data_IF_485013353486
#
_entry.id   IF_485013353486
#
_cell.length_a   1.000
_cell.length_b   1.000
_cell.length_c   1.000
_cell.angle_alpha   90.00
_cell.angle_beta   90.00
_cell.angle_gamma   90.00
#
_symmetry.space_group_name_H-M   'P 1'
#
loop_
_entity.id
_entity.type
_entity.pdbx_description
1 polymer ?
#
# COMPACT_ATOMS: atom_id res chain seq x y z
N UNK A 1 21.58 17.20 -5.93
CA UNK A 1 20.76 15.97 -6.11
C UNK A 1 20.77 14.95 -4.17
N UNK A 2 19.59 15.30 -3.41
CA UNK A 2 19.25 14.58 -2.68
C UNK A 2 19.09 12.79 -2.83
N UNK A 3 19.14 12.07 -2.05
CA UNK A 3 19.07 10.58 -1.70
C UNK A 3 17.33 10.14 -2.54
N UNK A 4 16.31 11.42 -1.87
CA UNK A 4 15.07 10.80 -2.42
C UNK A 4 14.69 11.54 -4.08
N UNK A 5 15.54 12.18 -4.15
CA UNK A 5 15.66 12.61 -6.18
C UNK A 5 16.57 11.78 -6.99
N UNK A 6 17.51 10.99 -6.24
CA UNK A 6 17.97 9.69 -6.96
C UNK A 6 17.36 8.71 -7.30
N UNK A 7 16.46 7.98 -5.95
CA UNK A 7 15.15 6.69 -5.47
C UNK A 7 14.02 7.74 -7.03
N UNK A 8 13.81 8.76 -7.14
CA UNK A 8 12.34 8.97 -8.05
C UNK A 8 12.91 9.03 -9.13
N UNK A 9 15.00 8.99 -9.88
CA UNK A 9 15.00 9.13 -10.85
C UNK A 9 15.08 7.35 -11.64
N UNK A 10 15.85 6.17 -10.27
CA UNK A 10 15.45 5.03 -10.84
C UNK A 10 13.67 4.48 -10.49
N UNK A 11 12.99 5.10 -9.76
CA UNK A 11 11.60 4.87 -10.16
C UNK A 11 10.55 5.30 -11.43
N UNK A 12 11.34 6.58 -12.02
CA UNK A 12 10.70 6.84 -13.30
C UNK A 12 11.04 5.82 -13.90
N UNK A 13 12.58 5.59 -14.26
CA UNK A 13 12.90 4.58 -15.68
C UNK A 13 12.02 3.58 -15.55
N UNK A 14 12.04 2.54 -13.65
CA UNK A 14 10.77 1.33 -13.87
C UNK A 14 9.27 2.01 -14.09
N UNK A 15 9.04 2.68 -14.15
CA UNK A 15 7.43 3.51 -13.63
C UNK A 15 6.71 2.39 -14.71
N UNK A 16 5.73 1.78 -14.04
CA UNK A 16 4.78 0.62 -15.14
C UNK A 16 3.76 1.14 -15.32
N UNK A 17 3.59 2.64 -15.28
CA UNK A 17 2.00 3.65 -15.71
C UNK A 17 2.57 4.70 -15.95
N UNK A 18 1.49 5.56 -17.06
CA UNK A 18 1.79 6.61 -16.73
C UNK A 18 1.80 7.46 -14.95
N UNK A 19 0.43 7.36 -14.32
CA UNK A 19 0.31 7.92 -12.82
C UNK A 19 1.44 7.62 -12.17
N UNK A 20 2.43 6.20 -12.20
CA UNK A 20 3.78 5.73 -12.14
C UNK A 20 4.52 6.99 -12.24
N UNK A 21 5.10 7.13 -13.44
CA UNK A 21 5.79 8.26 -14.26
C UNK A 21 5.38 9.56 -13.72
N UNK A 22 4.47 10.08 -13.58
CA UNK A 22 3.89 11.29 -12.88
C UNK A 22 3.92 11.46 -11.75
N UNK A 23 4.05 10.36 -10.40
CA UNK A 23 4.71 10.22 -9.09
C UNK A 23 5.97 10.88 -9.11
N UNK A 24 6.59 10.03 -9.95
CA UNK A 24 7.59 10.04 -9.86
C UNK A 24 8.59 11.18 -10.16
N UNK A 25 8.45 12.20 -11.08
CA UNK A 25 8.40 13.30 -11.90
C UNK A 25 8.07 14.46 -10.69
N UNK A 26 6.93 14.41 -10.30
CA UNK A 26 6.80 15.28 -8.86
C UNK A 26 7.60 15.13 -7.67
N UNK A 27 8.22 13.68 -7.52
CA UNK A 27 9.25 13.71 -6.32
C UNK A 27 10.56 13.66 -7.08
N UNK A 28 11.13 13.90 -8.14
CA UNK A 28 12.04 14.60 -9.02
C UNK A 28 12.27 16.23 -9.03
N UNK A 29 11.40 16.58 -8.22
CA UNK A 29 11.39 18.10 -8.33
C UNK A 29 11.97 18.17 -6.75
N UNK A 30 12.25 17.42 -5.86
CA UNK A 30 12.44 17.59 -4.47
C UNK A 30 11.49 18.32 -3.49
N UNK A 31 10.23 18.09 -3.66
CA UNK A 31 9.14 18.62 -3.10
C UNK A 31 9.11 17.96 -1.30
N UNK A 32 9.39 16.94 -1.68
CA UNK A 32 9.24 15.76 -0.41
C UNK A 32 10.46 16.13 0.51
N UNK A 33 11.87 15.80 -0.03
CA UNK A 33 12.68 16.46 0.46
C UNK A 33 12.95 17.98 1.10
N UNK A 34 12.62 18.98 0.01
CA UNK A 34 12.10 20.00 1.16
C UNK A 34 11.66 20.41 2.16
N UNK A 35 10.14 19.79 1.83
CA UNK A 35 9.31 19.35 3.41
C UNK A 35 10.02 18.93 4.73
N UNK A 36 10.75 17.62 4.51
CA UNK A 36 11.18 16.95 5.26
C UNK A 36 12.14 17.57 5.72
N UNK A 37 12.97 18.22 5.15
CA UNK A 37 14.52 19.36 5.52
C UNK A 37 13.89 20.56 6.80
N UNK A 38 12.57 21.47 6.30
CA UNK A 38 12.02 22.26 6.74
C UNK A 38 11.44 21.70 8.47
N UNK A 39 11.20 20.07 8.48
CA UNK A 39 10.38 19.57 9.58
C UNK A 39 11.95 19.30 10.35
N UNK A 40 12.68 18.26 9.88
CA UNK A 40 14.06 18.41 10.42
C UNK A 40 14.04 19.85 11.54
N UNK A 41 14.11 20.57 10.08
CA UNK A 41 14.85 22.57 11.30
C UNK A 41 14.61 22.31 12.01
N UNK A 42 13.05 22.59 12.25
CA UNK A 42 12.32 23.06 13.53
C UNK A 42 12.55 21.96 14.35
N UNK A 43 12.86 20.86 14.59
CA UNK A 43 13.16 19.96 15.62
C UNK A 43 14.88 20.05 16.14
N UNK A 44 15.85 20.58 14.98
CA UNK A 44 17.12 21.32 15.43
C UNK A 44 17.44 22.63 16.09
N UNK A 45 15.97 23.74 15.72
CA UNK A 45 15.90 24.48 16.42
C UNK A 45 14.86 25.00 18.02
N UNK A 46 14.17 23.25 17.78
CA UNK A 46 13.83 23.29 19.46
C UNK A 46 15.19 22.08 20.34
N UNK A 47 15.87 22.08 19.45
CA UNK A 47 17.21 21.39 20.35
C UNK A 47 18.17 22.62 20.93
N UNK A 48 18.31 23.65 20.39
CA UNK A 48 19.10 24.29 20.27
C UNK A 48 18.84 25.30 21.93
N UNK A 49 17.29 25.19 21.69
CA UNK A 49 16.67 25.87 23.09
C UNK A 49 16.45 24.93 23.98
N UNK A 50 16.22 23.94 23.89
CA UNK A 50 16.74 23.20 25.00
C UNK A 50 18.23 22.96 25.71
N UNK A 51 19.46 22.85 24.99
CA UNK A 51 20.69 22.85 25.32
C UNK A 51 20.94 23.97 26.17
N UNK A 52 20.05 24.91 25.83
CA UNK A 52 20.81 26.58 26.53
C UNK A 52 19.93 26.46 27.70
N UNK A 53 18.18 25.79 27.55
CA UNK A 53 17.75 26.01 28.89
C UNK A 53 18.38 24.55 30.33
N UNK A 54 19.44 23.61 29.27
CA UNK A 54 20.12 22.50 30.74
C UNK A 54 21.33 23.58 30.71
N UNK A 55 22.17 23.84 30.07
CA UNK A 55 23.60 24.62 30.48
C UNK A 55 23.20 26.02 30.68
N UNK A 56 22.49 26.81 30.71
CA UNK A 56 22.43 28.24 31.72
C UNK A 56 21.58 28.23 32.21
N UNK A 57 20.93 27.20 33.24
CA UNK A 57 19.75 27.32 34.45
C UNK A 57 19.30 28.78 35.05
N UNK A 58 20.18 29.20 35.09
CA UNK A 58 20.26 30.65 36.19
C UNK A 58 19.96 31.87 35.27
N UNK A 59 20.28 31.84 34.27
CA UNK A 59 19.98 32.93 32.97
C UNK A 59 18.80 33.61 32.54
N UNK A 60 18.13 34.72 32.42
CA UNK A 60 16.67 34.67 31.87
C UNK A 60 16.74 34.23 30.67
N UNK A 61 17.06 32.76 30.13
CA UNK A 61 16.77 32.67 28.94
C UNK A 61 15.30 32.55 28.84
N UNK A 62 14.70 33.29 28.61
CA UNK A 62 13.45 32.68 27.91
C UNK A 62 12.98 31.08 27.12
N UNK A 63 13.28 30.09 28.35
CA UNK A 63 12.85 29.14 27.77
C UNK A 63 11.53 28.97 27.26
N UNK A 64 11.22 27.90 25.97
CA UNK A 64 9.95 27.53 26.00
C UNK A 64 9.12 26.67 26.95
N UNK A 65 7.94 27.71 27.04
CA UNK A 65 6.98 26.67 28.01
C UNK A 65 7.04 25.33 27.81
N UNK A 66 6.72 24.57 28.52
CA UNK A 66 6.50 22.44 28.43
C UNK A 66 5.47 22.83 26.96
N UNK A 67 4.27 23.20 27.33
CA UNK A 67 3.22 23.60 26.24
C UNK A 67 3.72 23.87 24.95
N UNK A 68 4.41 24.48 25.34
CA UNK A 68 4.40 25.37 23.63
C UNK A 68 5.97 24.61 23.21
N UNK A 69 6.55 23.67 23.52
CA UNK A 69 7.51 23.06 23.06
C UNK A 69 6.81 21.65 22.87
N UNK A 70 5.63 21.22 23.31
CA UNK A 70 4.88 20.15 22.64
C UNK A 70 4.02 20.33 21.55
N UNK A 71 3.78 21.63 21.34
CA UNK A 71 2.92 22.37 20.46
C UNK A 71 3.75 22.28 18.93
N UNK A 72 5.19 22.64 19.25
CA UNK A 72 5.70 22.52 17.74
C UNK A 72 6.45 21.11 17.45
N UNK A 73 6.28 19.91 18.58
CA UNK A 73 6.80 18.39 18.51
C UNK A 73 5.04 18.07 17.72
N UNK A 74 4.11 18.31 18.05
CA UNK A 74 3.07 17.65 17.58
C UNK A 74 2.52 18.27 16.16
N UNK A 75 2.98 19.71 15.65
CA UNK A 75 3.01 20.16 14.66
C UNK A 75 3.91 19.28 13.82
N UNK A 76 4.85 18.57 13.99
CA UNK A 76 5.87 18.27 13.07
C UNK A 76 5.43 16.84 13.29
N UNK A 77 4.91 16.15 14.28
CA UNK A 77 4.44 15.21 14.10
C UNK A 77 3.02 15.03 13.39
N UNK A 78 1.94 15.76 13.29
CA UNK A 78 0.62 15.51 12.41
C UNK A 78 1.25 16.27 10.71
N UNK A 79 2.57 16.63 11.35
CA UNK A 79 2.95 17.17 9.06
C UNK A 79 3.26 15.45 8.49
N UNK A 80 4.22 14.74 9.61
CA UNK A 80 4.93 13.38 9.15
C UNK A 80 3.43 12.75 8.83
N UNK A 81 2.66 12.12 10.14
CA UNK A 81 1.09 11.53 9.71
C UNK A 81 0.47 12.00 8.14
N UNK A 82 0.71 13.27 8.09
CA UNK A 82 -0.08 14.10 6.33
C UNK A 82 0.89 13.02 5.57
N UNK A 83 2.50 12.92 5.46
CA UNK A 83 3.36 12.30 4.61
C UNK A 83 2.61 11.14 4.37
N UNK A 84 2.79 10.09 5.41
CA UNK A 84 2.52 8.51 5.35
C UNK A 84 0.98 8.29 5.08
N UNK A 85 0.25 9.29 5.24
CA UNK A 85 -1.53 9.36 4.73
C UNK A 85 -1.38 8.92 3.06
N UNK A 86 -0.85 8.91 2.32
CA UNK A 86 -0.95 8.96 0.78
C UNK A 86 0.00 7.22 0.06
N UNK A 87 0.79 7.19 1.74
CA UNK A 87 1.66 6.15 1.02
C UNK A 87 1.42 4.87 0.58
N UNK A 88 0.20 3.93 0.65
CA UNK A 88 -0.26 2.57 0.31
C UNK A 88 -0.56 3.26 -1.07
N UNK A 89 -1.38 4.42 -1.24
CA UNK A 89 -2.07 5.11 -2.69
C UNK A 89 -0.14 5.10 -3.81
N UNK A 90 0.23 5.47 -3.08
CA UNK A 90 1.73 5.82 -4.17
C UNK A 90 2.06 4.57 -4.30
N UNK A 91 2.17 3.56 -3.12
CA UNK A 91 2.97 2.19 -3.55
C UNK A 91 2.44 1.13 -4.36
N UNK A 92 1.04 1.47 -4.48
CA UNK A 92 -0.06 0.56 -5.32
C UNK A 92 0.11 1.35 -6.91
N UNK A 93 0.31 2.70 -7.20
CA UNK A 93 0.49 3.09 -8.42
C UNK A 93 1.81 2.52 -8.88
N UNK A 94 2.93 2.83 -8.01
CA UNK A 94 4.53 2.37 -8.32
C UNK A 94 4.74 0.77 -8.46
N UNK A 95 4.74 0.00 -7.71
CA UNK A 95 4.63 -1.25 -7.32
C UNK A 95 3.43 -2.21 -8.26
N UNK A 96 2.30 -1.37 -8.35
CA UNK A 96 1.35 -2.28 -8.56
C UNK A 96 0.79 -3.22 -7.63
N UNK A 97 -0.62 -3.29 -7.32
CA UNK A 97 -1.35 -4.08 -6.73
C UNK A 97 -1.58 -5.08 -6.72
N UNK A 98 -1.49 -6.06 -5.64
CA UNK A 98 -1.34 -7.95 -5.54
C UNK A 98 -2.70 -8.55 -5.51
N UNK A 99 -3.09 -8.46 -6.50
CA UNK A 99 -4.81 -9.27 -6.83
C UNK A 99 -5.05 -10.54 -6.79
N UNK A 100 -5.76 -11.19 -5.48
CA UNK A 100 -5.60 -12.59 -5.43
C UNK A 100 -7.34 -13.27 -6.12
N UNK A 101 -7.21 -13.97 -7.07
CA UNK A 101 -8.50 -14.30 -7.63
C UNK A 101 -9.00 -15.83 -6.81
N UNK A 102 -10.01 -15.32 -6.20
CA UNK A 102 -10.29 -16.75 -5.26
C UNK A 102 -11.66 -17.13 -5.39
N UNK A 103 -12.01 -18.18 -4.71
CA UNK A 103 -13.83 -18.80 -5.19
C UNK A 103 -13.66 -20.27 -5.42
N UNK A 104 -14.85 -21.00 -5.70
CA UNK A 104 -14.99 -22.52 -6.10
C UNK A 104 -14.20 -22.77 -7.08
N UNK A 105 -13.96 -23.98 -7.45
CA UNK A 105 -13.66 -24.88 -8.16
C UNK A 105 -15.17 -24.58 -9.91
N UNK A 106 -14.68 -24.28 -10.79
CA UNK A 106 -15.61 -23.93 -11.89
C UNK A 106 -16.17 -22.27 -11.49
N UNK A 107 -15.61 -21.66 -10.81
CA UNK A 107 -16.40 -20.04 -10.35
C UNK A 107 -16.28 -19.48 -11.62
N UNK A 108 -14.85 -19.46 -12.50
CA UNK A 108 -14.63 -18.78 -13.58
C UNK A 108 -13.10 -18.02 -13.79
N UNK A 109 -12.44 -18.59 -12.36
CA UNK A 109 -11.46 -17.59 -12.15
C UNK A 109 -10.51 -17.60 -13.36
N UNK A 110 -10.07 -18.80 -13.73
CA UNK A 110 -8.99 -18.67 -15.36
C UNK A 110 -9.79 -17.93 -16.53
N UNK A 111 -11.25 -17.85 -16.82
CA UNK A 111 -11.74 -17.27 -17.21
C UNK A 111 -12.04 -15.55 -17.21
N UNK A 112 -11.68 -15.08 -15.93
CA UNK A 112 -11.65 -13.79 -15.56
C UNK A 112 -10.26 -13.36 -15.94
N UNK A 113 -9.54 -14.23 -15.39
CA UNK A 113 -7.91 -13.81 -15.51
C UNK A 113 -7.57 -13.58 -16.85
N UNK A 114 -8.33 -14.91 -17.90
CA UNK A 114 -7.89 -14.22 -19.22
C UNK A 114 -8.65 -13.44 -19.94
N UNK A 115 -10.05 -12.74 -19.52
CA UNK A 115 -10.81 -11.77 -19.82
C UNK A 115 -10.15 -10.24 -19.47
N UNK A 116 -9.45 -10.38 -18.04
CA UNK A 116 -8.14 -9.02 -17.69
C UNK A 116 -7.51 -8.83 -18.62
N UNK A 117 -6.84 -9.83 -18.79
CA UNK A 117 -5.61 -9.77 -19.45
C UNK A 117 -5.78 -9.76 -21.05
N UNK A 118 -6.58 -10.06 -21.78
CA UNK A 118 -7.01 -9.59 -23.35
C UNK A 118 -7.33 -8.49 -23.49
N UNK A 119 -7.90 -7.91 -22.72
CA UNK A 119 -8.59 -5.91 -22.53
C UNK A 119 -7.44 -5.19 -22.40
N UNK A 120 -6.82 -5.52 -21.18
CA UNK A 120 -5.75 -4.38 -20.73
C UNK A 120 -4.43 -4.61 -20.93
N UNK A 121 -4.05 -5.59 -21.56
CA UNK A 121 -2.46 -6.42 -21.17
C UNK A 121 -1.14 -5.08 -21.82
N UNK A 122 -0.87 -5.05 -20.33
CA UNK A 122 0.12 -3.96 -20.35
C UNK A 122 1.71 -4.02 -20.98
N UNK A 123 1.71 -2.68 -21.91
CA UNK A 123 3.39 -3.24 -22.54
C UNK A 123 4.12 -3.31 -21.39
N UNK A 124 4.46 -4.81 -20.84
CA UNK A 124 5.57 -5.33 -19.86
C UNK A 124 6.60 -5.18 -20.83
N UNK A 125 7.07 -3.93 -20.55
CA UNK A 125 8.85 -3.88 -20.59
C UNK A 125 9.32 -5.51 -19.64
N UNK A 126 10.38 -6.12 -20.66
CA UNK A 126 10.54 -7.29 -20.00
C UNK A 126 11.59 -6.81 -18.49
N UNK A 127 11.39 -6.85 -18.00
CA UNK A 127 12.11 -6.77 -16.50
C UNK A 127 12.81 -7.67 -16.26
N UNK A 128 14.60 -7.52 -16.46
CA UNK A 128 15.17 -8.78 -16.29
C UNK A 128 15.65 -8.98 -14.68
N UNK A 129 14.61 -10.22 -14.11
CA UNK A 129 14.23 -10.89 -12.91
C UNK A 129 13.39 -10.54 -12.09
N UNK A 130 12.00 -10.89 -12.82
CA UNK A 130 10.54 -10.87 -12.79
C UNK A 130 9.99 -12.21 -12.95
N UNK A 131 10.68 -13.07 -13.88
CA UNK A 131 9.93 -14.05 -14.91
C UNK A 131 10.40 -15.75 -13.42
N UNK A 132 10.54 -15.54 -12.37
CA UNK A 132 10.41 -16.92 -11.36
C UNK A 132 9.57 -17.25 -10.82
N UNK A 133 8.35 -16.73 -10.62
CA UNK A 133 7.28 -17.24 -10.17
C UNK A 133 6.07 -17.28 -11.52
N UNK A 134 5.95 -18.59 -12.13
CA UNK A 134 4.69 -19.43 -13.28
C UNK A 134 3.35 -18.73 -12.74
N UNK A 135 2.86 -17.95 -11.95
CA UNK A 135 1.47 -17.84 -11.21
C UNK A 135 1.20 -16.57 -11.37
N UNK A 136 1.81 -15.19 -11.61
CA UNK A 136 1.43 -13.66 -11.71
C UNK A 136 1.50 -13.19 -12.84
N UNK A 137 0.32 -12.77 -13.37
CA UNK A 137 0.64 -11.91 -14.38
C UNK A 137 -0.17 -10.66 -14.56
N UNK A 138 1.05 -9.47 -15.14
CA UNK A 138 0.51 -8.58 -14.81
C UNK A 138 -0.31 -7.55 -15.86
N UNK A 139 -0.75 -6.24 -15.70
CA UNK A 139 -1.80 -5.86 -16.16
C UNK A 139 -2.16 -4.64 -15.59
N UNK A 140 -2.79 -3.53 -16.60
CA UNK A 140 -3.57 -2.48 -15.82
C UNK A 140 -5.04 -2.49 -16.16
N UNK A 141 -5.90 -2.41 -14.92
CA UNK A 141 -7.29 -2.33 -14.78
C UNK A 141 -7.32 -0.31 -14.29
N UNK A 142 -8.05 -0.26 -15.42
CA UNK A 142 -8.59 1.29 -15.33
C UNK A 142 -6.90 2.18 -14.95
N UNK A 143 -6.32 2.16 -15.48
CA UNK A 143 -4.82 2.84 -15.44
C UNK A 143 -3.95 2.28 -14.04
N UNK A 144 -4.85 1.63 -12.92
CA UNK A 144 -4.01 1.31 -11.88
C UNK A 144 -3.26 -0.31 -12.77
N UNK A 145 -1.78 -0.40 -12.42
CA UNK A 145 -0.80 -1.51 -12.49
C UNK A 145 -1.34 -2.68 -11.09
N UNK A 146 -1.92 -3.87 -11.96
CA UNK A 146 -2.39 -4.65 -11.16
C UNK A 146 -1.44 -6.05 -11.40
N UNK A 147 -0.81 -6.73 -10.40
CA UNK A 147 -0.21 -8.53 -10.32
C UNK A 147 -1.36 -9.28 -9.96
N UNK A 148 -2.27 -9.97 -10.92
CA UNK A 148 -3.17 -10.84 -10.89
C UNK A 148 -2.45 -12.46 -10.31
N UNK A 149 -2.97 -13.06 -9.68
CA UNK A 149 -2.23 -14.14 -9.46
C UNK A 149 -3.41 -15.08 -8.83
N UNK A 150 -3.79 -16.36 -9.34
CA UNK A 150 -4.89 -16.90 -9.79
C UNK A 150 -4.46 -18.51 -8.83
N UNK A 151 -5.00 -18.91 -7.56
CA UNK A 151 -5.18 -19.58 -6.79
C UNK A 151 -5.25 -21.18 -7.60
N UNK A 152 -6.20 -21.06 -8.36
CA UNK A 152 -6.57 -22.35 -9.11
C UNK A 152 -5.30 -23.19 -9.53
N UNK A 153 -4.21 -22.11 -10.66
CA UNK A 153 -3.43 -22.79 -10.59
C UNK A 153 -2.21 -23.63 -10.04
N UNK A 154 -2.14 -23.32 -8.32
CA UNK A 154 -1.51 -23.82 -7.83
C UNK A 154 -1.97 -25.58 -7.26
N UNK A 155 -3.14 -25.75 -7.73
CA UNK A 155 -4.19 -27.26 -7.34
C UNK A 155 -3.61 -28.33 -8.22
N UNK A 156 -2.60 -27.98 -9.50
CA UNK A 156 -3.00 -28.73 -10.42
C UNK A 156 -1.74 -30.05 -10.95
N UNK A 157 -1.10 -30.18 -9.05
CA UNK A 157 -0.05 -31.12 -9.58
C UNK A 157 0.54 -32.12 -8.61
N UNK A 158 -0.34 -33.15 -8.49
CA UNK A 158 -0.07 -34.63 -7.80
C UNK A 158 -0.09 -34.56 -6.03
N UNK A 159 -1.36 -35.51 -5.61
CA UNK A 159 -1.61 -35.31 -4.10
C UNK A 159 -0.37 -35.34 -3.08
N UNK A 160 0.83 -35.33 -3.72
CA UNK A 160 2.16 -34.81 -2.29
C UNK A 160 2.44 -33.31 -2.09
N UNK A 161 1.62 -32.68 -3.26
CA UNK A 161 1.90 -30.82 -3.60
C UNK A 161 0.51 -29.94 -3.15
N UNK A 162 -0.20 -30.80 -2.77
CA UNK A 162 -2.14 -30.37 -2.11
C UNK A 162 -1.68 -29.65 -1.08
N UNK A 163 -0.80 -30.37 0.20
CA UNK A 163 -0.90 -29.20 1.19
C UNK A 163 0.43 -27.90 1.03
N UNK A 164 1.35 -28.24 0.31
CA UNK A 164 1.94 -26.98 -0.30
C UNK A 164 1.50 -26.19 -0.67
N UNK A 165 0.20 -26.64 -1.87
CA UNK A 165 -0.32 -25.83 -2.66
C UNK A 165 -1.76 -24.55 -2.17
N UNK A 166 -1.87 -25.57 -0.70
CA UNK A 166 -2.85 -25.06 0.12
C UNK A 166 -2.11 -23.53 0.85
N UNK A 167 -0.89 -24.26 1.41
CA UNK A 167 -0.03 -23.22 2.59
C UNK A 167 0.44 -21.97 1.13
N UNK A 168 0.93 -22.55 0.17
CA UNK A 168 1.26 -21.28 -0.67
C UNK A 168 -0.13 -20.35 -1.07
N UNK A 169 -1.55 -20.83 -1.05
CA UNK A 169 -2.36 -20.06 -1.11
C UNK A 169 -2.49 -19.50 -0.08
N UNK A 170 -2.30 -19.83 1.32
CA UNK A 170 -2.53 -19.12 2.30
C UNK A 170 -1.57 -17.60 2.57
N UNK A 171 -0.88 -18.10 2.08
CA UNK A 171 0.42 -17.04 1.91
C UNK A 171 0.77 -15.95 1.13
N UNK A 172 0.05 -15.78 0.12
CA UNK A 172 -0.70 -15.16 -1.33
C UNK A 172 -1.62 -14.55 -0.72
N UNK A 173 -2.42 -15.03 0.19
CA UNK A 173 -4.37 -14.41 0.18
C UNK A 173 -3.32 -13.13 1.24
N UNK A 174 -2.46 -13.69 2.43
CA UNK A 174 -2.42 -13.22 2.89
C UNK A 174 -1.21 -11.90 2.30
N UNK A 175 -0.68 -11.71 1.47
CA UNK A 175 0.17 -10.74 0.97
C UNK A 175 -0.49 -9.63 0.01
N UNK A 176 -1.83 -10.34 -0.37
CA UNK A 176 -2.65 -9.34 -1.32
C UNK A 176 -3.10 -7.86 -0.42
N UNK A 177 -3.10 -7.02 -1.46
CA UNK A 177 -3.47 -5.48 -1.35
C UNK A 177 -5.32 -5.69 -1.61
N UNK A 178 -5.52 -7.09 -2.26
CA UNK A 178 -7.54 -7.08 -2.46
C UNK A 178 -7.56 -8.74 -2.57
N UNK A 179 -8.40 -8.89 -2.61
CA UNK A 179 -9.01 -10.25 -3.06
C UNK A 179 -10.55 -10.39 -3.88
N UNK A 180 -10.44 -10.43 -4.75
CA UNK A 180 -11.30 -11.09 -6.02
C UNK A 180 -12.21 -12.43 -5.68
N UNK A 181 -12.93 -12.23 -5.03
CA UNK A 181 -13.90 -13.59 -4.44
C UNK A 181 -14.74 -14.04 -5.72
N UNK A 182 -14.63 -14.96 -6.26
CA UNK A 182 -15.60 -15.52 -7.20
C UNK A 182 -17.22 -16.45 -6.98
N UNK A 183 -17.88 -15.99 -7.42
CA UNK A 183 -19.03 -16.76 -6.80
C UNK A 183 -19.85 -17.21 -8.70
N UNK A 184 -19.84 -18.41 -8.34
CA UNK A 184 -20.98 -18.73 -9.41
C UNK A 184 -22.32 -18.53 -9.48
N UNK A 185 -22.77 -17.59 -10.65
CA UNK A 185 -24.15 -17.58 -10.20
C UNK A 185 -25.08 -18.47 -11.27
N UNK A 186 -24.66 -19.12 -11.89
CA UNK A 186 -25.18 -20.52 -12.19
C UNK A 186 -25.70 -21.26 -11.72
N UNK A 187 -25.15 -21.34 -10.23
CA UNK A 187 -25.31 -22.54 -9.54
C UNK A 187 -26.43 -21.90 -8.27
N UNK A 188 -27.11 -21.03 -8.30
CA UNK A 188 -28.41 -19.92 -7.81
C UNK A 188 -29.06 -20.28 -8.49
N UNK A 189 -30.19 -21.56 -8.25
CA UNK A 189 -31.71 -21.63 -8.35
C UNK A 189 -32.14 -20.60 -8.76
N UNK A 190 -33.44 -20.37 -9.17
CA UNK A 190 -34.28 -19.56 -9.44
C UNK A 190 -35.30 -19.26 -8.31
N UNK A 191 -35.56 -17.77 -8.41
CA UNK A 191 -35.82 -17.11 -7.49
C UNK A 191 -36.95 -17.82 -6.19
N UNK A 192 -36.16 -17.93 -4.51
CA UNK A 192 -37.29 -18.94 -3.94
C UNK A 192 -36.45 -19.46 -3.12
N UNK A 193 -34.69 -20.02 -3.41
CA UNK A 193 -34.14 -20.38 -2.53
C UNK A 193 -32.38 -19.51 -2.26
N UNK A 194 -32.62 -18.52 -2.77
CA UNK A 194 -31.87 -17.91 -2.27
C UNK A 194 -31.19 -16.83 -0.99
N UNK A 195 -32.61 -17.58 -0.10
CA UNK A 195 -31.96 -16.39 1.37
C UNK A 195 -31.66 -17.34 2.05
N UNK A 196 -31.16 -18.67 1.75
CA UNK A 196 -30.65 -19.79 2.38
C UNK A 196 -28.92 -20.24 1.89
N UNK A 197 -28.13 -19.73 0.88
CA UNK A 197 -27.38 -19.83 0.40
C UNK A 197 -26.28 -19.96 1.24
N UNK A 198 -26.02 -20.61 2.17
CA UNK A 198 -24.52 -20.71 2.78
C UNK A 198 -23.36 -20.32 2.08
N UNK A 199 -22.44 -19.58 1.59
CA UNK A 199 -21.12 -19.55 1.23
C UNK A 199 -20.47 -20.78 0.74
N UNK A 200 -19.73 -21.86 -0.21
CA UNK A 200 -19.13 -22.73 -0.33
C UNK A 200 -18.02 -22.58 0.87
N UNK A 201 -18.06 -23.75 1.31
CA UNK A 201 -17.28 -24.08 1.87
C UNK A 201 -15.36 -23.29 1.61
N UNK A 202 -14.93 -22.85 0.54
CA UNK A 202 -13.88 -22.43 -0.32
C UNK A 202 -14.30 -20.86 0.20
N UNK A 203 -15.61 -20.57 -0.18
CA UNK A 203 -15.89 -19.34 -0.21
C UNK A 203 -15.54 -18.84 1.48
N UNK A 204 -16.35 -19.28 2.12
CA UNK A 204 -16.08 -19.23 3.44
C UNK A 204 -14.68 -19.20 3.82
N UNK A 205 -13.48 -20.12 3.85
CA UNK A 205 -12.33 -20.23 3.89
C UNK A 205 -11.26 -19.31 3.66
N UNK A 206 -11.55 -18.55 2.47
CA UNK A 206 -11.23 -17.17 1.99
C UNK A 206 -11.72 -15.76 2.90
N UNK A 207 -13.16 -15.99 3.38
CA UNK A 207 -13.35 -14.82 4.48
C UNK A 207 -12.74 -15.00 5.45
N UNK A 208 -12.72 -15.64 5.93
CA UNK A 208 -12.33 -15.93 7.04
C UNK A 208 -10.27 -15.67 7.41
N UNK A 209 -9.94 -16.17 6.04
CA UNK A 209 -8.46 -16.38 5.86
C UNK A 209 -8.18 -14.68 5.58
N UNK A 210 -9.30 -13.85 5.22
CA UNK A 210 -8.67 -12.26 4.53
C UNK A 210 -8.95 -11.28 5.57
N UNK A 211 -9.03 -10.95 6.47
CA UNK A 211 -8.73 -10.96 8.04
C UNK A 211 -9.11 -9.21 7.29
N UNK A 212 -8.17 -8.45 8.00
CA UNK A 212 -8.49 -6.62 7.33
C UNK A 212 -8.16 -6.37 5.81
N UNK A 213 -7.97 -7.57 4.74
CA UNK A 213 -7.93 -7.49 3.48
C UNK A 213 -8.73 -7.16 2.88
N UNK A 214 -9.11 -6.11 1.61
CA UNK A 214 -10.75 -5.80 1.18
C UNK A 214 -10.81 -6.56 0.25
N UNK A 215 -12.12 -7.47 0.57
CA UNK A 215 -12.61 -8.38 -0.42
C UNK A 215 -13.71 -7.63 -1.20
N UNK A 216 -13.58 -8.05 -2.68
CA UNK A 216 -14.59 -7.28 -3.59
C UNK A 216 -15.24 -8.87 -4.26
N UNK A 217 -16.39 -8.85 -3.67
CA UNK A 217 -17.05 -10.12 -4.16
C UNK A 217 -17.28 -9.86 -5.41
N UNK A 218 -17.65 -11.14 -6.75
CA UNK A 218 -17.35 -11.00 -7.76
C UNK A 218 -18.76 -12.52 -7.89
N UNK A 219 -19.79 -11.64 -8.94
CA UNK A 219 -20.61 -12.98 -9.02
C UNK A 219 -20.14 -12.83 -10.88
N UNK A 220 -20.10 -14.03 -10.90
CA UNK A 220 -19.67 -14.56 -12.21
C UNK A 220 -20.82 -15.18 -12.99
N UNK A 221 -21.00 -15.28 -14.47
CA UNK A 221 -21.83 -16.24 -15.06
C UNK A 221 -22.89 -15.44 -15.04
N UNK A 222 -23.41 -13.94 -15.25
CA UNK A 222 -24.56 -13.95 -14.98
C UNK A 222 -25.41 -13.57 -16.30
N UNK A 223 -24.61 -14.45 -17.56
CA UNK A 223 -25.06 -14.57 -18.88
C UNK A 223 -25.39 -15.84 -18.76
N UNK A 224 -25.74 -16.57 -17.25
CA UNK A 224 -26.35 -18.00 -17.77
C UNK A 224 -27.69 -17.89 -16.61
N UNK A 225 -27.97 -17.13 -15.56
CA UNK A 225 -28.72 -16.97 -14.59
C UNK A 225 -28.80 -15.34 -14.17
N UNK A 226 -29.38 -14.95 -13.64
CA UNK A 226 -29.85 -13.73 -12.88
C UNK A 226 -29.91 -14.25 -11.43
N UNK A 227 -29.35 -13.59 -10.30
CA UNK A 227 -29.85 -14.02 -8.96
C UNK A 227 -30.94 -13.09 -8.49
N UNK A 228 -32.10 -13.83 -7.83
CA UNK A 228 -33.28 -13.66 -7.78
C UNK A 228 -33.23 -12.33 -6.23
N UNK A 229 -32.23 -12.50 -5.71
CA UNK A 229 -31.55 -11.94 -4.12
C UNK A 229 -30.04 -11.28 -4.72
N UNK A 230 -30.00 -9.84 -4.81
CA UNK A 230 -28.70 -9.29 -4.36
C UNK A 230 -28.10 -8.14 -3.59
N UNK A 231 -27.39 -7.88 -2.88
CA UNK A 231 -26.18 -9.12 -2.71
C UNK A 231 -26.77 -10.27 -1.81
N UNK A 232 -26.06 -11.64 -1.73
CA UNK A 232 -26.70 -12.58 -0.92
C UNK A 232 -26.66 -12.13 0.55
N UNK A 233 -26.94 -12.72 1.55
CA UNK A 233 -26.83 -12.37 2.95
C UNK A 233 -25.71 -12.24 3.39
N UNK A 234 -24.83 -12.91 3.25
CA UNK A 234 -23.22 -12.98 3.66
C UNK A 234 -22.65 -12.44 3.22
N UNK A 235 -23.05 -11.60 2.47
CA UNK A 235 -22.30 -10.63 1.23
C UNK A 235 -22.25 -9.41 1.36
N UNK A 236 -23.44 -9.16 2.74
CA UNK A 236 -23.95 -7.77 3.06
C UNK A 236 -22.72 -6.88 3.78
N UNK A 237 -23.10 -5.54 3.31
CA UNK A 237 -21.59 -4.48 3.84
C UNK A 237 -20.21 -5.26 3.09
N UNK A 238 -20.09 -5.43 2.50
CA UNK A 238 -18.92 -5.82 1.35
C UNK A 238 -19.28 -5.45 -0.19
N UNK A 239 -18.76 -4.85 -1.03
CA UNK A 239 -18.87 -4.32 -2.01
C UNK A 239 -18.63 -5.15 -2.97
N UNK A 240 -19.65 -5.25 -4.09
CA UNK A 240 -19.93 -6.39 -4.85
C UNK A 240 -20.08 -6.27 -6.11
N UNK A 241 -20.06 -6.68 -7.11
CA UNK A 241 -19.84 -6.74 -8.74
C UNK A 241 -20.97 -8.11 -9.46
N UNK A 242 -21.47 -7.84 -10.39
CA UNK A 242 -21.94 -8.77 -11.57
C UNK A 242 -21.38 -8.73 -12.44
N UNK A 243 -20.76 -9.46 -12.66
CA UNK A 243 -20.09 -9.91 -14.40
C UNK A 243 -20.16 -11.12 -14.90
N UNK A 244 -20.19 -11.50 -16.68
CA UNK A 244 -19.97 -12.56 -17.51
C UNK A 244 -18.06 -12.33 -17.54
N UNK A 245 -17.63 -13.57 -17.25
CA UNK A 245 -16.02 -13.12 -17.82
C UNK A 245 -16.36 -13.83 -19.29
N UNK A 246 -16.77 -14.90 -19.70
CA UNK A 246 -17.55 -15.46 -21.13
C UNK A 246 -17.75 -13.92 -22.01
N UNK A 247 -18.48 -13.04 -21.68
CA UNK A 247 -19.25 -12.21 -22.98
C UNK A 247 -18.35 -11.15 -22.46
N UNK A 248 -18.13 -11.08 -21.29
CA UNK A 248 -16.85 -9.64 -20.79
C UNK A 248 -17.74 -8.54 -20.23
N UNK A 249 -19.19 -8.77 -19.87
CA UNK A 249 -20.13 -8.18 -19.54
C UNK A 249 -19.67 -7.88 -17.69
N UNK A 250 -19.81 -5.87 -17.96
CA UNK A 250 -19.49 -5.47 -16.38
C UNK A 250 -18.06 -5.89 -16.01
N UNK A 251 -17.43 -6.12 -17.04
CA UNK A 251 -15.46 -6.53 -16.55
C UNK A 251 -15.04 -4.89 -16.22
N UNK A 252 -15.74 -3.95 -17.71
CA UNK A 252 -15.03 -2.50 -17.00
C UNK A 252 -15.62 -2.10 -15.10
N UNK A 253 -16.20 -2.72 -14.73
CA UNK A 253 -17.05 -1.91 -13.85
C UNK A 253 -16.57 -3.23 -12.83
N UNK A 254 -16.04 -3.60 -12.75
CA UNK A 254 -15.22 -4.64 -11.75
C UNK A 254 -13.87 -3.76 -11.66
N UNK A 255 -13.39 -3.65 -12.93
CA UNK A 255 -12.04 -2.84 -12.77
C UNK A 255 -11.83 -1.38 -11.89
N UNK A 256 -13.25 -0.83 -12.48
CA UNK A 256 -13.10 0.49 -11.52
C UNK A 256 -13.82 0.38 -10.27
N UNK A 257 -14.63 -0.69 -9.46
CA UNK A 257 -14.86 -1.31 -8.47
C UNK A 257 -13.85 -1.46 -7.97
N UNK A 258 -12.53 -2.26 -8.14
CA UNK A 258 -11.23 -2.78 -7.74
C UNK A 258 -10.45 -1.72 -7.36
N UNK A 259 -10.36 -0.35 -8.53
CA UNK A 259 -9.92 0.53 -8.18
C UNK A 259 -9.81 1.19 -7.03
N UNK A 260 -11.43 1.60 -7.35
CA UNK A 260 -11.80 2.32 -5.60
C UNK A 260 -11.74 1.76 -4.70
N UNK A 261 -11.73 0.07 -4.47
CA UNK A 261 -11.36 -0.28 -3.08
C UNK A 261 -9.57 -0.43 -3.08
N UNK A 262 -8.94 -0.60 -3.92
CA UNK A 262 -7.53 -0.20 -3.77
C UNK A 262 -7.05 1.25 -3.07
N UNK A 263 -7.40 2.29 -3.67
CA UNK A 263 -7.35 3.74 -3.65
C UNK A 263 -7.93 4.70 -2.43
N UNK A 264 -9.45 3.79 -2.00
CA UNK A 264 -9.81 4.78 -1.38
C UNK A 264 -9.56 3.97 0.17
N UNK A 265 -8.64 5.05 0.70
CA UNK A 265 -8.20 4.75 2.12
C UNK A 265 -8.92 5.74 3.00
N UNK A 266 -10.21 6.17 2.58
CA UNK A 266 -11.00 6.91 3.69
C UNK A 266 -10.90 8.15 3.36
N UNK A 267 -9.86 8.89 3.16
CA UNK A 267 -9.18 10.26 3.15
C UNK A 267 -9.52 10.95 1.73
N UNK A 268 -10.48 12.33 2.67
CA UNK A 268 -11.25 12.83 1.22
C UNK A 268 -10.21 13.92 0.72
N UNK A 269 -9.33 13.43 1.10
CA UNK A 269 -8.04 14.79 0.85
C UNK A 269 -7.37 14.19 -0.48
N UNK A 270 -7.16 14.56 -1.51
CA UNK A 270 -6.44 14.24 -2.66
C UNK A 270 -4.80 14.10 -2.09
N UNK A 271 -3.94 13.47 -2.23
CA UNK A 271 -2.88 13.26 -2.23
C UNK A 271 -2.19 14.32 -2.53
N UNK A 272 -1.72 15.20 -1.73
CA UNK A 272 -0.89 16.09 -2.75
C UNK A 272 0.23 15.71 -3.48
N UNK A 273 0.04 15.95 -4.74
CA UNK A 273 0.61 15.51 -6.17
C UNK A 273 1.98 15.53 -5.82
N UNK A 274 2.59 13.96 -5.36
CA UNK A 274 4.45 14.42 -5.21
C UNK A 274 5.21 14.10 -4.12
N UNK A 275 3.95 14.26 -2.76
CA UNK A 275 4.57 14.39 -1.60
C UNK A 275 4.80 13.03 -0.58
N UNK A 276 3.87 11.99 -1.50
CA UNK A 276 3.84 10.58 -0.97
C UNK A 276 5.46 9.82 -0.88
N UNK A 277 6.00 9.73 0.56
CA UNK A 277 7.11 8.81 0.52
C UNK A 277 6.94 7.02 -0.45
N UNK A 278 8.15 6.89 -0.93
CA UNK A 278 8.08 5.54 -1.11
C UNK A 278 8.82 4.61 0.25
N UNK A 279 8.61 3.43 -0.07
CA UNK A 279 8.64 1.82 1.07
C UNK A 279 9.71 2.21 2.46
N UNK A 280 10.94 2.96 1.48
CA UNK A 280 12.02 3.18 2.09
C UNK A 280 11.94 4.24 3.53
N UNK A 281 11.47 5.49 2.68
CA UNK A 281 11.10 6.79 3.02
C UNK A 281 9.81 6.75 4.64
N UNK A 282 8.91 5.82 4.08
CA UNK A 282 7.92 5.75 4.30
C UNK A 282 8.13 5.34 5.94
N UNK A 283 8.99 3.89 6.20
CA UNK A 283 9.24 3.00 7.15
C UNK A 283 10.60 4.02 8.28
N UNK A 284 11.27 5.00 7.62
CA UNK A 284 12.14 6.06 8.37
C UNK A 284 10.88 7.11 8.85
N UNK A 285 9.86 7.52 8.16
CA UNK A 285 8.96 8.29 8.68
C UNK A 285 8.38 7.24 9.99
N UNK A 286 7.55 6.60 9.66
CA UNK A 286 6.83 5.70 10.70
C UNK A 286 8.01 5.89 12.02
N UNK A 287 9.39 5.68 11.89
CA UNK A 287 9.80 5.38 13.00
C UNK A 287 10.43 6.66 13.41
N UNK A 288 10.61 8.15 12.59
CA UNK A 288 10.22 9.29 13.44
C UNK A 288 9.29 9.48 13.97
N UNK A 289 8.37 9.13 13.25
CA UNK A 289 6.78 9.36 14.09
C UNK A 289 6.75 8.58 15.47
N UNK A 290 7.43 7.56 15.26
CA UNK A 290 7.29 6.50 16.85
C UNK A 290 8.21 7.45 17.74
N UNK A 291 9.37 8.34 17.04
CA UNK A 291 10.05 9.02 18.34
C UNK A 291 9.65 10.06 19.38
N UNK A 292 8.79 10.95 18.10
CA UNK A 292 7.81 12.14 17.80
C UNK A 292 6.62 11.80 19.40
N UNK A 293 5.94 10.64 18.88
CA UNK A 293 4.83 10.12 19.83
C UNK A 293 5.19 9.70 21.37
N UNK A 294 6.92 9.30 21.11
CA UNK A 294 7.45 8.88 22.40
C UNK A 294 7.75 10.26 23.04
N UNK A 295 8.39 11.15 22.87
CA UNK A 295 9.07 12.63 22.68
C UNK A 295 7.50 13.48 23.28
N UNK A 296 6.11 13.34 22.79
CA UNK A 296 5.05 14.03 23.47
C UNK A 296 4.78 13.06 24.85
N UNK A 297 4.97 11.78 24.89
CA UNK A 297 4.52 11.64 26.06
C UNK A 297 5.55 11.69 27.40
N UNK A 298 6.51 11.67 27.20
CA UNK A 298 7.51 12.02 28.31
C UNK A 298 7.60 13.85 28.11
N UNK A 299 7.19 14.59 27.45
CA UNK A 299 6.86 15.91 28.04
C UNK A 299 5.23 16.05 29.11
N UNK A 300 4.92 14.83 28.71
CA UNK A 300 3.44 14.89 29.04
C UNK A 300 3.38 14.42 30.48
N UNK A 301 4.85 13.51 30.63
CA UNK A 301 5.19 13.12 32.19
C UNK A 301 5.64 13.90 33.10
N UNK A 302 6.38 15.05 32.63
CA UNK A 302 6.96 15.71 33.10
C UNK A 302 8.81 15.14 33.48
N UNK A 303 8.93 14.31 31.90
CA UNK A 303 10.57 14.07 31.79
C UNK A 303 11.20 14.91 31.74
N UNK A 304 12.73 14.96 32.62
CA UNK A 304 13.63 15.60 32.41
C UNK A 304 13.72 16.24 30.69
N UNK A 305 14.51 17.28 30.47
CA UNK A 305 14.97 17.38 29.00
C UNK A 305 15.82 16.89 28.77
N UNK A 306 16.87 16.33 29.55
CA UNK A 306 18.04 15.19 29.14
C UNK A 306 16.97 14.10 28.22
N UNK A 307 16.43 13.92 28.86
CA UNK A 307 15.72 12.78 28.38
C UNK A 307 15.23 12.72 26.95
N UNK A 308 14.26 14.19 26.74
CA UNK A 308 13.45 14.55 26.11
C UNK A 308 14.72 14.72 24.76
N UNK A 309 15.67 15.42 24.92
CA UNK A 309 16.71 15.61 23.88
C UNK A 309 17.34 14.54 22.99
N UNK A 310 17.19 13.45 23.95
CA UNK A 310 17.62 12.03 23.31
C UNK A 310 16.88 11.56 22.24
N UNK A 311 15.35 11.55 22.51
CA UNK A 311 14.36 11.33 21.83
C UNK A 311 13.85 12.42 20.26
N UNK A 312 14.32 13.50 21.03
CA UNK A 312 14.50 14.60 19.57
C UNK A 312 15.71 14.57 18.48
N UNK A 313 16.08 14.20 19.11
CA UNK A 313 17.80 14.07 18.04
C UNK A 313 17.76 12.70 17.67
N UNK A 314 17.22 11.78 17.94
CA UNK A 314 16.42 10.35 17.40
C UNK A 314 15.45 10.87 15.98
N UNK A 315 14.59 11.71 16.49
CA UNK A 315 13.67 11.55 15.25
C UNK A 315 14.44 12.58 14.63
N UNK A 316 15.13 13.67 14.57
CA UNK A 316 15.51 14.47 13.45
C UNK A 316 16.58 13.99 12.88
N UNK A 317 17.47 12.95 13.19
CA UNK A 317 18.26 11.87 12.38
C UNK A 317 17.85 11.46 11.40
N UNK A 318 16.81 10.94 11.73
CA UNK A 318 15.62 9.78 11.27
C UNK A 318 14.87 10.49 10.36
N UNK A 319 14.42 11.96 10.13
CA UNK A 319 14.09 13.00 8.79
C UNK A 319 15.36 13.33 8.03
N UNK A 320 16.18 13.28 8.63
CA UNK A 320 17.84 13.46 7.94
C UNK A 320 17.51 12.20 6.88
N UNK A 321 17.46 10.78 7.37
CA UNK A 321 17.89 9.93 6.81
C UNK A 321 16.96 9.75 5.18
N UNK A 322 16.13 9.98 5.43
CA UNK A 322 15.16 10.45 3.91
C UNK A 322 15.60 11.14 3.36
N UNK A 323 16.47 11.92 3.36
CA UNK A 323 16.67 12.80 2.07
C UNK A 323 18.13 12.61 2.06
N UNK A 324 18.73 11.58 2.92
CA UNK A 324 20.55 11.32 2.53
C UNK A 324 21.30 11.47 3.55
N UNK A 325 21.01 12.64 4.14
CA UNK A 325 22.22 13.40 4.86
C UNK A 325 22.57 12.72 6.10
N UNK A 326 22.19 11.63 6.79
CA UNK A 326 22.64 10.83 7.52
C UNK A 326 22.38 9.40 7.63
N UNK A 327 22.30 9.00 5.85
CA UNK A 327 22.37 7.58 5.60
C UNK A 327 23.45 6.98 5.98
N UNK A 328 23.24 5.59 6.03
CA UNK A 328 24.66 4.86 6.36
C UNK A 328 24.81 4.28 4.66
N UNK A 329 26.16 4.46 4.18
CA UNK A 329 27.02 3.97 3.05
C UNK A 329 26.32 3.08 2.63
N UNK A 330 25.80 2.17 3.12
CA UNK A 330 25.18 0.73 2.41
C UNK A 330 23.76 1.03 1.54
N UNK A 331 23.04 2.19 2.56
CA UNK A 331 21.56 2.48 1.39
C UNK A 331 22.05 3.02 0.55
N UNK A 332 23.33 4.29 0.61
CA UNK A 332 23.76 4.74 -0.83
C UNK A 332 23.71 3.88 -1.65
N UNK A 333 25.08 2.78 -1.61
CA UNK A 333 25.63 1.76 -2.28
C UNK A 333 24.07 1.28 -2.83
N UNK A 334 22.94 0.72 -2.10
CA UNK A 334 22.01 0.08 -2.57
C UNK A 334 21.26 0.72 -3.39
N UNK A 335 21.11 1.62 -3.49
CA UNK A 335 20.25 2.61 -4.10
C UNK A 335 21.19 3.13 -5.47
N UNK A 336 22.44 3.25 -5.42
CA UNK A 336 23.35 3.35 -6.50
C UNK A 336 23.40 1.75 -7.39
N UNK A 337 23.67 0.76 -6.57
CA UNK A 337 23.59 -0.26 -7.60
C UNK A 337 22.08 -1.06 -8.21
N UNK A 338 21.30 -0.04 -7.85
CA UNK A 338 19.95 -0.49 -8.89
C UNK A 338 20.27 0.54 -10.08
N UNK A 339 20.59 1.77 -10.58
CA UNK A 339 21.36 2.01 -11.32
C UNK A 339 22.11 1.10 -12.38
N UNK A 340 21.44 0.76 -13.74
CA UNK A 340 21.98 0.06 -14.78
C UNK A 340 23.48 0.90 -14.91
N UNK A 341 24.56 1.27 -14.63
CA UNK A 341 25.06 2.11 -15.14
C UNK A 341 26.42 1.39 -15.48
N UNK A 342 26.14 1.14 -16.78
CA UNK A 342 27.17 0.28 -17.87
C UNK A 342 26.61 -1.11 -18.01
N UNK A 343 25.56 -1.64 -19.04
CA UNK A 343 25.72 -2.56 -19.70
C UNK A 343 24.76 -2.30 -20.99
#
# INVERSE_FOLDING_TARGET
>A
MDLSQAEAVAELIAAPSREALRYSLNRLDGLLGRKVTALRRRLEELRVQMSLAVDFPDEEVECLAPEAFAAVVEDVAAAVRGLLTGQRRAQVMQQGAVVVLAGAVNAGKSSLLNALLGRNRALVTDIPGTTRDFLEESCQLDGLPVRLTDTAGLRETDESVEEMGVALSRQKVRQADAILLLVDGGRLGPAGAAADICPDEAVREVLEQAGDIPVLLVWNKVDLAEPAVWPPVWGHGRPCVRISASTGHNVDTLARRLRALLLDDGSHTPPSDGLAPNARQSLVLERALHELDALLADIAAGSPYDCCSVRLDAAAALLGEVTGLDSPEEVLNRVFSSFCIGK
#
